data_IF_892550675303
#
_entry.id   IF_892550675303
#
_cell.length_a   1.000
_cell.length_b   1.000
_cell.length_c   1.000
_cell.angle_alpha   90.00
_cell.angle_beta   90.00
_cell.angle_gamma   90.00
#
_symmetry.space_group_name_H-M   'P 1'
#
loop_
_entity.id
_entity.type
_entity.pdbx_description
1 polymer ?
#
# COMPACT_ATOMS: atom_id res chain seq x y z
N UNK A 1 -16.08 14.78 -4.39
CA UNK A 1 -14.60 15.64 -4.82
C UNK A 1 -14.65 13.97 -5.32
N UNK A 2 -14.60 14.73 -7.16
CA UNK A 2 -13.99 13.21 -8.18
C UNK A 2 -12.83 12.37 -7.97
N UNK A 3 -11.89 12.96 -7.17
CA UNK A 3 -10.56 11.96 -6.84
C UNK A 3 -9.64 11.97 -5.77
N UNK A 4 -10.49 11.97 -4.72
CA UNK A 4 -10.28 12.31 -3.00
C UNK A 4 -10.01 10.80 -2.14
N UNK A 5 -10.58 10.45 -2.92
CA UNK A 5 -10.37 8.59 -2.52
C UNK A 5 -8.74 8.13 -3.14
N UNK A 6 -8.67 8.38 -4.21
CA UNK A 6 -7.21 8.13 -5.04
C UNK A 6 -6.17 9.17 -4.51
N UNK A 7 -6.36 10.10 -3.85
CA UNK A 7 -5.69 11.27 -2.96
C UNK A 7 -5.30 10.09 -1.98
N UNK A 8 -6.30 10.30 -1.08
CA UNK A 8 -6.27 9.43 0.13
C UNK A 8 -5.31 8.05 -0.12
N UNK A 9 -5.50 7.44 -0.95
CA UNK A 9 -4.93 6.08 -1.41
C UNK A 9 -3.37 6.65 -1.40
N UNK A 10 -2.95 7.14 -2.55
CA UNK A 10 -1.79 7.88 -2.07
C UNK A 10 -1.17 8.01 -0.75
N UNK A 11 -1.59 8.91 -0.42
CA UNK A 11 -1.31 9.74 0.65
C UNK A 11 -1.31 8.82 2.12
N UNK A 12 -2.05 7.56 2.08
CA UNK A 12 -2.26 6.58 3.00
C UNK A 12 -0.87 5.40 2.85
N UNK A 13 -0.86 5.14 1.50
CA UNK A 13 0.43 4.50 1.08
C UNK A 13 1.93 5.01 1.20
N UNK A 14 1.94 6.68 1.20
CA UNK A 14 3.32 7.15 1.46
C UNK A 14 3.44 7.39 3.39
N UNK A 15 2.15 7.56 3.82
CA UNK A 15 2.10 7.23 5.33
C UNK A 15 2.70 6.20 6.21
N UNK A 16 2.36 4.81 4.97
CA UNK A 16 2.50 3.50 5.58
C UNK A 16 4.05 3.21 5.03
N UNK A 17 4.50 3.65 3.94
CA UNK A 17 5.75 3.85 3.44
C UNK A 17 6.86 4.29 4.85
N UNK A 18 6.37 5.69 5.11
CA UNK A 18 7.03 6.85 6.41
C UNK A 18 7.08 5.53 7.47
N UNK A 19 5.81 5.07 8.01
CA UNK A 19 5.50 4.47 9.08
C UNK A 19 6.57 3.41 9.18
N UNK A 20 6.98 2.66 8.36
CA UNK A 20 7.78 1.28 8.19
C UNK A 20 9.32 1.39 7.98
N UNK A 21 9.37 2.51 7.04
CA UNK A 21 11.22 3.60 7.51
C UNK A 21 10.72 3.37 8.59
N UNK A 22 10.51 4.45 9.14
CA UNK A 22 10.53 5.15 11.04
C UNK A 22 10.91 3.34 11.61
N UNK A 23 9.76 2.72 11.65
CA UNK A 23 9.89 1.70 12.04
C UNK A 23 11.27 0.48 12.22
N UNK A 24 11.68 0.67 11.10
CA UNK A 24 12.85 -0.02 10.43
C UNK A 24 14.57 0.71 10.77
N UNK A 25 14.44 1.77 11.38
CA UNK A 25 15.31 2.77 11.45
C UNK A 25 16.12 3.84 9.80
N UNK A 26 15.22 4.20 9.39
CA UNK A 26 15.29 5.18 8.43
C UNK A 26 16.56 4.73 7.45
N UNK A 27 16.45 2.99 7.25
CA UNK A 27 17.21 2.60 6.53
C UNK A 27 17.06 2.69 4.56
N UNK A 28 16.13 3.42 4.19
CA UNK A 28 15.89 4.19 2.96
C UNK A 28 14.24 4.21 2.55
N UNK A 29 13.75 5.44 2.77
CA UNK A 29 12.26 5.51 2.22
C UNK A 29 11.92 5.46 0.62
N UNK A 30 13.12 5.76 -0.54
CA UNK A 30 12.91 5.17 -1.88
C UNK A 30 12.21 3.64 -1.90
N UNK A 31 13.12 2.65 -1.13
CA UNK A 31 12.56 1.21 -1.35
C UNK A 31 11.29 0.73 -0.42
N UNK A 32 11.11 1.71 0.11
CA UNK A 32 9.51 1.40 1.02
C UNK A 32 8.39 1.84 -0.16
N UNK A 33 8.88 3.30 -0.52
CA UNK A 33 7.83 3.72 -0.90
C UNK A 33 7.09 3.13 -2.38
N UNK A 34 8.46 2.29 -3.03
CA UNK A 34 8.12 1.17 -4.47
C UNK A 34 7.71 0.07 -3.90
N UNK A 35 7.49 -0.40 -2.65
CA UNK A 35 7.14 -1.57 -2.21
C UNK A 35 5.41 -1.23 -1.63
N UNK A 36 5.60 -0.06 -1.14
CA UNK A 36 3.65 0.33 -0.91
C UNK A 36 3.44 0.88 -2.03
N UNK A 37 4.09 1.41 -2.61
CA UNK A 37 3.41 1.86 -4.33
C UNK A 37 2.74 0.62 -4.86
N UNK A 38 3.34 -0.56 -4.86
CA UNK A 38 3.36 -1.58 -5.83
C UNK A 38 1.85 -2.54 -4.89
N UNK A 39 2.17 -2.77 -3.73
CA UNK A 39 1.23 -3.07 -2.70
C UNK A 39 -0.12 -3.10 -3.09
N UNK A 40 0.02 -1.12 -2.90
CA UNK A 40 -1.51 -0.18 -3.03
C UNK A 40 -2.20 -0.69 -4.30
N UNK A 41 -1.36 -0.88 -5.47
CA UNK A 41 -1.67 -1.60 -7.15
C UNK A 41 -2.63 -2.51 -7.24
N UNK A 42 -1.59 -3.81 -6.44
CA UNK A 42 -2.19 -4.85 -5.98
C UNK A 42 -2.99 -5.22 -5.14
N UNK A 43 -3.19 -4.09 -3.83
CA UNK A 43 -4.35 -4.44 -3.22
C UNK A 43 -5.75 -3.86 -3.98
N UNK A 44 -5.69 -2.66 -4.69
CA UNK A 44 -6.56 -2.67 -5.65
C UNK A 44 -7.45 -3.37 -6.23
N UNK A 45 -6.31 -4.18 -7.16
CA UNK A 45 -6.63 -4.80 -8.32
C UNK A 45 -7.17 -6.69 -7.60
N UNK A 46 -6.94 -6.50 -6.59
CA UNK A 46 -7.40 -8.02 -5.70
C UNK A 46 -9.03 -7.58 -5.48
N UNK A 47 -8.95 -6.24 -5.06
CA UNK A 47 -10.42 -5.79 -4.55
C UNK A 47 -11.46 -5.75 -5.75
N UNK A 48 -10.89 -5.39 -6.51
CA UNK A 48 -11.87 -4.60 -7.91
C UNK A 48 -11.99 -5.91 -8.70
N UNK A 49 -10.91 -6.32 -9.32
CA UNK A 49 -11.09 -7.37 -10.53
C UNK A 49 -10.78 -8.91 -9.98
N UNK A 50 -10.64 -9.51 -8.91
CA UNK A 50 -10.19 -10.43 -8.49
C UNK A 50 -11.19 -10.84 -7.48
N UNK A 51 -11.52 -10.58 -6.36
CA UNK A 51 -12.75 -10.57 -5.19
C UNK A 51 -14.09 -9.71 -5.83
N UNK A 52 -14.10 -8.87 -6.50
CA UNK A 52 -14.98 -7.66 -7.10
C UNK A 52 -16.15 -7.44 -5.62
N UNK A 53 -15.59 -7.45 -4.51
CA UNK A 53 -16.04 -6.61 -3.20
C UNK A 53 -16.52 -5.09 -3.33
N UNK A 54 -15.52 -4.64 -4.38
CA UNK A 54 -15.85 -3.18 -5.03
C UNK A 54 -16.02 -2.82 -6.01
N UNK A 55 -16.56 -1.43 -6.69
CA UNK A 55 -16.71 -0.79 -7.61
C UNK A 55 -15.51 0.40 -7.92
N UNK A 56 -14.85 1.10 -8.86
CA UNK A 56 -13.69 1.74 -8.92
C UNK A 56 -14.76 3.12 -8.44
N UNK A 57 -16.25 3.35 -8.22
CA UNK A 57 -16.43 4.75 -7.55
C UNK A 57 -17.07 4.67 -6.05
N UNK A 58 -16.68 3.24 -5.55
CA UNK A 58 -16.83 3.26 -3.63
C UNK A 58 -15.34 3.53 -3.31
N UNK A 59 -15.88 3.97 -2.13
CA UNK A 59 -14.06 4.19 -1.04
C UNK A 59 -14.08 2.78 -0.20
N UNK A 60 -14.33 1.40 -0.39
CA UNK A 60 -14.22 0.56 -0.21
C UNK A 60 -12.72 -0.20 -0.68
N UNK A 61 -12.63 -0.09 -2.03
CA UNK A 61 -11.20 -0.46 -2.43
C UNK A 61 -9.89 0.43 -2.22
N UNK A 62 -10.18 1.68 -1.14
CA UNK A 62 -9.07 2.41 -0.88
C UNK A 62 -8.26 1.53 0.47
N UNK A 63 -9.16 0.85 1.67
CA UNK A 63 -8.58 0.32 2.66
C UNK A 63 -7.99 -1.43 1.87
N UNK A 64 -8.44 -1.88 1.12
CA UNK A 64 -8.00 -2.81 0.09
C UNK A 64 -6.33 -2.68 -0.20
N UNK A 65 -6.39 -1.49 -0.70
CA UNK A 65 -5.39 -1.29 -1.44
C UNK A 65 -4.41 -0.86 0.05
N UNK A 66 -4.61 -0.57 1.24
CA UNK A 66 -3.96 -0.20 1.96
C UNK A 66 -3.41 -1.28 2.51
N UNK A 67 -4.26 -2.49 2.84
CA UNK A 67 -3.75 -3.76 3.38
C UNK A 67 -2.68 -4.06 2.18
N UNK A 68 -2.89 -4.20 0.60
CA UNK A 68 -2.28 -4.72 -0.01
C UNK A 68 -0.70 -4.17 0.15
N UNK A 69 -0.40 -2.74 0.31
CA UNK A 69 0.54 -2.32 1.13
C UNK A 69 1.28 -2.61 1.79
N UNK A 70 0.58 -2.64 3.05
CA UNK A 70 1.02 -3.19 4.73
C UNK A 70 1.63 -4.72 4.27
N UNK A 71 0.82 -5.71 3.70
CA UNK A 71 1.04 -6.63 3.43
C UNK A 71 2.54 -6.68 2.50
N UNK A 72 2.79 -6.61 1.71
CA UNK A 72 3.72 -6.05 0.95
C UNK A 72 5.38 -5.42 1.38
N UNK A 73 4.94 -4.57 2.25
CA UNK A 73 5.97 -3.96 3.48
C UNK A 73 6.38 -5.30 4.36
N UNK A 74 5.48 -5.95 5.14
CA UNK A 74 5.76 -6.64 5.85
C UNK A 74 6.84 -7.65 5.54
N UNK A 75 6.57 -8.21 4.10
CA UNK A 75 7.31 -9.36 3.45
C UNK A 75 8.56 -8.73 3.23
N UNK A 76 8.46 -7.40 2.53
CA UNK A 76 10.17 -7.04 1.41
C UNK A 76 10.86 -6.82 3.00
N UNK A 77 10.36 -6.49 4.67
CA UNK A 77 11.15 -6.81 5.90
C UNK A 77 11.47 -8.00 5.96
N UNK A 78 10.50 -8.88 6.23
CA UNK A 78 10.66 -9.97 6.45
C UNK A 78 12.21 -10.90 5.52
N UNK A 79 12.59 -10.15 4.60
CA UNK A 79 12.97 -11.18 3.65
C UNK A 79 14.03 -10.13 3.00
N UNK A 80 14.12 -8.97 3.65
CA UNK A 80 14.80 -8.16 4.15
C UNK A 80 16.17 -8.46 4.76
N UNK A 81 15.95 -8.98 6.11
CA UNK A 81 16.61 -9.25 7.33
C UNK A 81 17.27 -10.98 7.01
N UNK A 82 16.72 -11.64 5.83
CA UNK A 82 18.07 -12.87 5.58
C UNK A 82 19.15 -12.69 4.52
N UNK A 83 19.58 -11.37 4.22
CA UNK A 83 20.00 -11.08 2.93
C UNK A 83 21.50 -10.22 3.61
#
# INVERSE_FOLDING_TARGET
>A
MQYADIAAAVAGGLLLAWIADLLTGRRGFGGTSLVSGIGLACGWFLAVRVFAVSTMDSWVWVPWALVGSGICLVAFFLFRNKR
#
